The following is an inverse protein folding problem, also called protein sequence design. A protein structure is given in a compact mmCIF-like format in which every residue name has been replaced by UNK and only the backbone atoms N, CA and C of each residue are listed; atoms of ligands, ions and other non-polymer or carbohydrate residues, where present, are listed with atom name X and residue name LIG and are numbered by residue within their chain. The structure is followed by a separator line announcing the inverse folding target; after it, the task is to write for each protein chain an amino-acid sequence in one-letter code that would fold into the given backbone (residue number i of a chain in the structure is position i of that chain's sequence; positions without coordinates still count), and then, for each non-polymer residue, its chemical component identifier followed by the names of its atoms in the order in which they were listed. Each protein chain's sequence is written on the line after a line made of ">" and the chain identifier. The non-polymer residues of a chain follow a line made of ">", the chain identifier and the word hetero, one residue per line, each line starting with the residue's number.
data_IF_324039534764
#
_entry.id   IF_324039534764
#
_cell.length_a   1.000
_cell.length_b   1.000
_cell.length_c   1.000
_cell.angle_alpha   90.00
_cell.angle_beta   90.00
_cell.angle_gamma   90.00
#
_symmetry.space_group_name_H-M   'P 1'
#
loop_
_entity.id
_entity.type
_entity.pdbx_description
1 polymer ?
#
# COMPACT_ATOMS: atom_id res chain seq x y z
N UNK A 1 -0.46 -4.95 25.09
CA UNK A 1 -0.26 -5.97 23.69
C UNK A 1 0.84 -5.59 22.91
N UNK A 2 1.49 -5.97 22.57
CA UNK A 2 2.61 -6.16 22.13
C UNK A 2 1.97 -5.85 20.13
N UNK A 3 3.22 -5.23 19.43
CA UNK A 3 2.55 -5.53 18.64
C UNK A 3 3.34 -6.30 17.63
N UNK A 4 2.47 -6.76 16.18
CA UNK A 4 3.06 -7.56 15.70
C UNK A 4 4.51 -7.97 14.53
N UNK A 5 5.09 -8.73 15.04
CA UNK A 5 6.66 -7.97 13.75
C UNK A 5 6.46 -8.21 12.64
N UNK A 6 5.13 -9.23 12.13
CA UNK A 6 5.14 -9.31 10.68
C UNK A 6 3.68 -8.93 10.15
N UNK A 7 3.40 -8.71 8.98
CA UNK A 7 1.91 -8.37 8.66
C UNK A 7 1.81 -9.01 7.24
N UNK A 8 0.81 -9.98 6.58
CA UNK A 8 0.71 -10.53 5.67
C UNK A 8 -0.56 -10.33 5.15
N UNK A 9 -0.21 -9.44 3.60
CA UNK A 9 -2.22 -8.86 3.32
C UNK A 9 -1.75 -9.88 1.38
N UNK A 10 -2.76 -10.59 1.58
CA UNK A 10 -3.82 -10.92 0.20
C UNK A 10 -4.15 -9.92 -0.58
N UNK A 11 -4.04 -9.40 -1.61
CA UNK A 11 -4.79 -8.56 -2.68
C UNK A 11 -5.28 -9.58 -3.95
N UNK A 12 -7.04 -9.88 -3.52
CA UNK A 12 -7.24 -10.47 -4.95
C UNK A 12 -7.36 -9.20 -6.32
N UNK A 13 -6.86 -10.07 -7.39
CA UNK A 13 -6.98 -9.09 -8.72
C UNK A 13 -6.08 -9.23 -8.87
N UNK A 14 -6.24 -8.12 -10.38
CA UNK A 14 -4.78 -8.27 -11.72
C UNK A 14 -4.05 -7.06 -10.89
N UNK A 15 -2.41 -7.12 -10.82
CA UNK A 15 -1.70 -6.30 -10.24
C UNK A 15 -1.10 -5.51 -11.02
N UNK A 16 -1.74 -4.09 -10.40
CA UNK A 16 -1.70 -2.56 -11.36
C UNK A 16 -0.37 -1.80 -11.15
N UNK A 17 0.68 -1.62 -12.03
CA UNK A 17 1.67 -0.82 -11.83
C UNK A 17 1.25 0.20 -11.82
N UNK A 18 2.41 1.24 -10.85
CA UNK A 18 1.74 2.25 -10.26
C UNK A 18 2.24 3.46 -11.71
N UNK A 19 1.09 4.09 -11.38
CA UNK A 19 0.90 5.40 -12.74
C UNK A 19 2.60 6.03 -12.62
N UNK A 20 3.07 6.95 -13.57
CA UNK A 20 3.75 7.87 -13.30
C UNK A 20 3.30 9.18 -13.00
N UNK A 21 3.87 9.60 -11.74
CA UNK A 21 3.54 11.13 -11.52
C UNK A 21 3.13 12.05 -12.70
N UNK A 22 2.44 12.98 -13.19
CA UNK A 22 2.58 14.18 -13.67
C UNK A 22 3.01 15.29 -13.23
N UNK A 23 3.74 16.62 -13.54
CA UNK A 23 4.48 17.72 -13.24
C UNK A 23 2.98 18.84 -13.77
N UNK A 24 1.80 19.35 -12.89
CA UNK A 24 1.34 20.27 -13.04
C UNK A 24 1.15 21.67 -12.16
N UNK A 25 1.61 22.90 -12.82
CA UNK A 25 2.12 23.98 -11.88
C UNK A 25 3.18 23.64 -10.98
N UNK A 26 4.18 23.10 -10.98
CA UNK A 26 5.18 22.57 -10.58
C UNK A 26 5.20 21.98 -9.37
N UNK A 27 4.07 21.40 -9.24
CA UNK A 27 3.65 20.13 -8.22
C UNK A 27 3.55 18.42 -9.23
N UNK A 28 4.09 17.78 -8.39
CA UNK A 28 3.77 16.32 -8.86
C UNK A 28 2.90 15.50 -8.40
N UNK A 29 1.69 15.29 -9.33
CA UNK A 29 0.40 15.03 -9.35
C UNK A 29 0.41 13.48 -9.76
N UNK A 30 0.34 12.88 -8.58
CA UNK A 30 -0.42 11.06 -8.56
C UNK A 30 -1.22 10.55 -9.66
N UNK A 31 -1.27 10.24 -10.38
CA UNK A 31 -2.26 9.25 -10.72
C UNK A 31 -3.74 8.65 -10.37
N UNK A 32 -4.90 9.09 -10.76
CA UNK A 32 -5.84 8.93 -9.43
C UNK A 32 -6.16 7.30 -9.67
N UNK A 33 -6.07 6.32 -10.88
CA UNK A 33 -5.71 5.38 -10.86
C UNK A 33 -4.80 4.49 -9.63
N UNK A 34 -3.51 5.28 -9.22
CA UNK A 34 -2.67 5.09 -8.39
C UNK A 34 -3.29 4.64 -6.93
N UNK A 35 -3.48 6.50 -6.80
CA UNK A 35 -4.39 6.77 -5.63
C UNK A 35 -5.48 5.61 -5.53
N UNK A 36 -6.12 5.09 -6.27
CA UNK A 36 -7.25 4.25 -5.83
C UNK A 36 -6.60 2.58 -5.52
N UNK A 37 -5.58 2.34 -6.12
CA UNK A 37 -4.81 0.95 -5.79
C UNK A 37 -4.30 1.60 -4.28
N UNK A 38 -3.74 2.44 -4.47
CA UNK A 38 -2.86 2.46 -2.93
C UNK A 38 -4.25 2.69 -1.67
N UNK A 39 -4.91 3.34 -1.81
CA UNK A 39 -6.71 3.32 -0.81
C UNK A 39 -7.11 2.31 -0.90
N UNK A 40 -6.82 0.90 -1.70
CA UNK A 40 -7.51 -0.32 -1.97
C UNK A 40 -6.79 -0.55 -0.99
N UNK A 41 -5.35 -1.20 -0.93
CA UNK A 41 -4.34 -1.78 0.01
C UNK A 41 -4.12 -0.85 1.02
N UNK A 42 -4.69 -0.12 1.51
CA UNK A 42 -4.72 1.07 3.18
C UNK A 42 -6.14 0.17 3.62
N UNK A 43 -7.13 0.26 3.11
CA UNK A 43 -8.34 -0.14 3.42
C UNK A 43 -8.51 -1.54 3.90
N UNK A 44 -8.12 -2.52 2.77
CA UNK A 44 -7.89 -4.08 3.78
C UNK A 44 -7.02 -4.71 4.24
N UNK A 45 -5.51 -3.33 4.44
CA UNK A 45 -4.90 -3.72 5.98
C UNK A 45 -5.32 -3.29 6.74
N UNK A 46 -5.69 -2.29 7.04
CA UNK A 46 -7.00 -1.62 8.60
C UNK A 46 -7.83 -2.22 8.67
N UNK A 47 -8.57 -3.22 7.84
CA UNK A 47 -9.92 -4.00 7.93
C UNK A 47 -9.20 -5.22 8.69
N UNK A 48 -7.77 -6.31 7.95
CA UNK A 48 -7.24 -7.23 8.85
C UNK A 48 -6.93 -6.60 10.11
N UNK A 49 -6.27 -5.79 10.39
CA UNK A 49 -5.32 -5.15 11.21
C UNK A 49 -5.43 -4.03 11.84
N UNK A 50 -6.87 -3.60 12.61
CA UNK A 50 -7.36 -2.24 13.13
C UNK A 50 -6.51 -1.63 13.88
N UNK A 51 -5.86 -2.32 14.59
CA UNK A 51 -5.06 -2.01 15.94
C UNK A 51 -3.61 -1.87 15.58
N UNK A 52 -2.89 -2.03 13.94
CA UNK A 52 -1.98 -1.82 14.03
C UNK A 52 -1.50 -0.48 13.81
N UNK A 53 -0.02 -0.24 14.39
CA UNK A 53 0.45 1.31 14.19
C UNK A 53 1.45 1.26 13.53
N UNK A 54 1.98 2.30 12.80
CA UNK A 54 3.42 2.59 11.87
C UNK A 54 4.70 2.18 13.16
N UNK A 55 5.39 1.23 12.38
CA UNK A 55 6.77 0.96 12.93
C UNK A 55 7.62 2.52 12.70
N UNK A 56 8.48 2.36 13.84
CA UNK A 56 9.08 3.28 13.87
C UNK A 56 10.90 2.76 13.64
N UNK A 57 10.81 1.70 12.94
CA UNK A 57 12.11 0.93 12.77
C UNK A 57 12.19 0.48 11.56
N UNK A 58 13.35 -0.14 11.01
CA UNK A 58 13.43 -0.23 9.69
C UNK A 58 12.92 -1.65 9.41
N UNK A 59 12.25 -1.37 8.25
CA UNK A 59 10.71 -2.58 7.88
C UNK A 59 11.40 -3.59 6.75
N UNK A 60 11.34 -4.76 6.09
CA UNK A 60 11.27 -5.56 4.84
C UNK A 60 10.32 -5.41 4.35
N UNK A 61 10.00 -5.25 3.41
CA UNK A 61 8.70 -5.38 2.78
C UNK A 61 9.17 -6.34 1.76
N UNK A 62 8.17 -7.85 1.32
CA UNK A 62 8.49 -8.70 0.42
C UNK A 62 6.63 -9.02 -0.04
N UNK A 63 7.01 -8.71 -1.49
CA UNK A 63 5.90 -8.64 -2.22
C UNK A 63 5.97 -9.85 -3.55
N UNK A 64 4.54 -10.93 -3.71
CA UNK A 64 4.72 -11.68 -4.83
C UNK A 64 3.29 -11.15 -6.00
N UNK A 65 3.73 -11.44 -6.64
CA UNK A 65 2.87 -10.90 -7.70
C UNK A 65 2.58 -12.27 -8.80
N UNK A 66 1.17 -12.69 -8.83
CA UNK A 66 0.62 -13.81 -9.83
C UNK A 66 -0.06 -13.22 -10.53
N UNK A 67 0.27 -14.09 -11.86
CA UNK A 67 -0.33 -13.59 -13.53
C UNK A 67 -0.92 -14.86 -13.71
#
# INVERSE_FOLDING_TARGET
>A
MEQPSEFTLCLPGDPVPKGRPRVYNGHAMTPKRTVRAEERLFAEFRLKYPQAKPYQCPVRLEAEFWM
#
